data_IF_900618805058
#
_entry.id   IF_900618805058
#
_cell.length_a   1.000
_cell.length_b   1.000
_cell.length_c   1.000
_cell.angle_alpha   90.00
_cell.angle_beta   90.00
_cell.angle_gamma   90.00
#
_symmetry.space_group_name_H-M   'P 1'
#
loop_
_entity.id
_entity.type
_entity.pdbx_description
1 polymer ?
#
# COMPACT_ATOMS: atom_id res chain seq x y z
N UNK A 1 -22.31 -12.29 14.08
CA UNK A 1 -21.90 -12.06 12.94
C UNK A 1 -22.13 -10.27 12.83
N UNK A 2 -20.81 -9.90 12.90
CA UNK A 2 -21.10 -8.36 12.78
C UNK A 2 -20.97 -7.90 11.60
N UNK A 3 -22.36 -6.97 11.19
CA UNK A 3 -22.22 -6.41 10.15
C UNK A 3 -21.38 -5.36 9.65
N UNK A 4 -20.62 -4.42 10.37
CA UNK A 4 -19.47 -3.57 10.31
C UNK A 4 -18.24 -4.43 9.55
N UNK A 5 -18.63 -5.39 9.62
CA UNK A 5 -17.05 -6.05 8.87
C UNK A 5 -16.99 -6.08 7.31
N UNK A 6 -18.07 -6.02 6.70
CA UNK A 6 -18.21 -6.11 5.22
C UNK A 6 -17.32 -4.99 4.55
N UNK A 7 -18.11 -3.85 4.51
CA UNK A 7 -16.97 -2.63 3.91
C UNK A 7 -15.97 -2.53 3.90
N UNK A 8 -15.07 -2.45 5.43
CA UNK A 8 -14.08 -2.28 6.00
C UNK A 8 -13.13 -3.34 5.61
N UNK A 9 -13.59 -4.71 5.38
CA UNK A 9 -12.39 -5.35 4.58
C UNK A 9 -12.27 -5.31 3.23
N UNK A 10 -13.56 -4.96 2.51
CA UNK A 10 -13.31 -4.93 1.08
C UNK A 10 -12.93 -3.65 0.68
N UNK A 11 -13.10 -2.70 1.29
CA UNK A 11 -11.73 -1.45 1.47
C UNK A 11 -10.13 -1.99 1.58
N UNK A 12 -10.54 -2.41 2.81
CA UNK A 12 -8.68 -3.44 2.86
C UNK A 12 -7.84 -4.28 1.63
N UNK A 13 -8.81 -5.05 0.91
CA UNK A 13 -8.99 -5.86 -0.68
C UNK A 13 -8.30 -5.01 -1.85
N UNK A 14 -8.92 -3.67 -1.98
CA UNK A 14 -9.11 -2.83 -3.12
C UNK A 14 -8.06 -2.58 -3.75
N UNK A 15 -7.29 -2.98 -4.66
CA UNK A 15 -5.82 -2.32 -5.63
C UNK A 15 -6.10 -1.18 -5.26
N UNK A 16 -4.87 0.16 -4.97
CA UNK A 16 -4.41 1.48 -4.34
C UNK A 16 -3.65 1.18 -5.84
N UNK A 17 -3.83 2.65 -6.36
CA UNK A 17 -5.04 3.61 -5.98
C UNK A 17 -6.28 3.66 -6.81
N UNK A 18 -7.21 3.30 -5.76
CA UNK A 18 -8.60 2.71 -6.09
C UNK A 18 -9.16 2.98 -7.69
N UNK A 19 -9.39 2.03 -8.38
CA UNK A 19 -9.95 2.31 -9.84
C UNK A 19 -11.21 3.26 -10.13
N UNK A 20 -11.25 3.66 -11.15
CA UNK A 20 -12.17 4.58 -11.36
C UNK A 20 -14.06 3.61 -11.59
N UNK A 21 -13.79 2.11 -11.71
CA UNK A 21 -15.04 1.56 -12.03
C UNK A 21 -15.28 1.10 -10.39
N UNK A 22 -14.35 0.56 -9.41
CA UNK A 22 -14.66 0.33 -8.23
C UNK A 22 -15.25 1.86 -7.39
N UNK A 23 -14.61 2.95 -7.72
CA UNK A 23 -15.53 4.25 -7.10
C UNK A 23 -16.83 4.33 -7.50
N UNK A 24 -16.92 4.52 -8.71
CA UNK A 24 -18.41 4.17 -9.47
C UNK A 24 -19.27 3.03 -8.52
N UNK A 25 -18.63 2.16 -8.33
CA UNK A 25 -19.43 0.74 -7.16
C UNK A 25 -19.77 1.04 -6.26
N UNK A 26 -18.76 1.92 -5.47
CA UNK A 26 -18.47 2.19 -4.12
C UNK A 26 -19.44 3.58 -3.86
N UNK A 27 -19.91 4.57 -4.29
CA UNK A 27 -21.15 5.38 -4.50
C UNK A 27 -22.14 5.08 -4.63
N UNK A 28 -22.93 4.05 -4.88
CA UNK A 28 -23.89 3.23 -5.10
C UNK A 28 -24.11 3.01 -3.86
N UNK A 29 -23.03 2.77 -2.57
CA UNK A 29 -23.58 2.48 -1.17
C UNK A 29 -23.92 3.56 -0.62
N UNK A 30 -23.71 5.12 -1.16
CA UNK A 30 -23.38 6.00 -0.55
C UNK A 30 -24.89 6.41 -0.42
N UNK A 31 -25.48 6.37 0.76
CA UNK A 31 -27.19 6.80 0.99
C UNK A 31 -27.16 8.13 2.41
N UNK A 32 -26.17 8.74 2.79
CA UNK A 32 -26.58 10.21 3.16
C UNK A 32 -25.30 10.97 3.38
N UNK A 33 -25.82 12.17 3.74
CA UNK A 33 -24.64 13.14 4.51
C UNK A 33 -25.17 13.49 5.34
N UNK A 34 -23.93 14.06 6.77
CA UNK A 34 -24.70 14.17 8.15
C UNK A 34 -23.34 14.96 8.40
N UNK A 35 -22.22 15.86 7.95
CA UNK A 35 -21.32 15.97 7.99
C UNK A 35 -20.51 14.56 8.05
N UNK A 36 -20.37 13.64 7.95
CA UNK A 36 -19.83 12.49 7.62
C UNK A 36 -20.34 11.91 6.58
N UNK A 37 -19.93 11.12 5.61
CA UNK A 37 -20.72 10.25 4.56
C UNK A 37 -21.14 9.19 4.97
N UNK A 38 -22.22 8.98 4.96
CA UNK A 38 -23.20 7.41 5.43
C UNK A 38 -23.52 6.22 3.99
N UNK A 39 -22.55 5.47 4.28
CA UNK A 39 -23.04 3.79 3.39
C UNK A 39 -23.72 3.13 4.38
N UNK A 40 -24.78 2.54 2.99
CA UNK A 40 -25.48 1.73 3.70
C UNK A 40 -24.50 0.52 3.60
N UNK A 41 -24.57 -0.22 4.67
CA UNK A 41 -24.03 -1.68 4.82
C UNK A 41 -24.72 -2.68 3.93
N UNK A 42 -24.05 -3.37 2.98
CA UNK A 42 -25.18 -4.29 1.72
C UNK A 42 -25.14 -5.88 2.91
N UNK A 43 -26.12 -6.39 3.02
CA UNK A 43 -26.70 -7.41 3.68
C UNK A 43 -25.69 -8.93 2.75
N UNK A 44 -24.77 -8.60 1.95
CA UNK A 44 -24.28 -9.43 0.58
C UNK A 44 -22.92 -8.97 0.47
N UNK A 45 -22.23 -10.09 -0.45
CA UNK A 45 -20.98 -9.31 -0.96
C UNK A 45 -20.72 -8.34 -1.76
N UNK A 46 -20.15 -7.77 -1.86
CA UNK A 46 -20.00 -6.65 -3.36
C UNK A 46 -19.60 -6.84 -4.38
N UNK A 47 -20.50 -7.72 -5.55
CA UNK A 47 -20.16 -8.16 -6.87
C UNK A 47 -19.09 -7.17 -7.86
N UNK A 48 -17.77 -7.34 -7.47
CA UNK A 48 -16.54 -6.41 -7.88
C UNK A 48 -15.72 -7.96 -8.76
N UNK A 49 -15.44 -7.33 -9.88
CA UNK A 49 -14.38 -7.87 -10.75
C UNK A 49 -13.45 -7.64 -10.61
N UNK A 50 -12.95 -7.87 -9.21
CA UNK A 50 -10.92 -7.78 -8.91
C UNK A 50 -10.50 -8.66 -9.89
N UNK A 51 -9.63 -8.25 -10.88
CA UNK A 51 -8.38 -8.68 -11.11
C UNK A 51 -7.51 -9.26 -10.20
N UNK A 52 -8.09 -10.18 -9.13
CA UNK A 52 -6.99 -10.89 -8.20
C UNK A 52 -5.79 -11.35 -9.08
N UNK A 53 -4.75 -10.71 -9.27
CA UNK A 53 -3.32 -10.58 -9.73
C UNK A 53 -3.02 -11.53 -8.44
N UNK A 54 -3.48 -11.90 -7.30
CA UNK A 54 -3.06 -12.46 -6.62
C UNK A 54 -3.29 -14.01 -6.43
N UNK A 55 -3.94 -14.75 -7.34
CA UNK A 55 -4.36 -15.81 -7.11
C UNK A 55 -3.26 -16.67 -8.36
N UNK A 56 -2.34 -16.13 -8.57
CA UNK A 56 -0.35 -16.33 -8.84
C UNK A 56 -0.02 -17.27 -7.76
N UNK A 57 0.32 -18.69 -7.53
CA UNK A 57 1.14 -19.19 -7.31
C UNK A 57 2.58 -18.59 -6.48
N UNK A 58 2.67 -18.69 -5.40
CA UNK A 58 3.75 -17.48 -4.62
C UNK A 58 4.59 -18.01 -4.59
N UNK A 59 5.59 -19.22 -5.25
CA UNK A 59 6.69 -19.75 -5.90
C UNK A 59 7.22 -18.79 -6.97
N UNK A 60 6.04 -18.51 -7.94
CA UNK A 60 6.70 -18.07 -9.55
C UNK A 60 6.73 -16.94 -9.14
N UNK A 61 6.06 -15.77 -8.28
CA UNK A 61 6.17 -14.63 -7.73
C UNK A 61 7.79 -14.11 -7.62
N UNK A 62 8.47 -15.38 -6.91
CA UNK A 62 9.77 -15.31 -6.53
C UNK A 62 10.94 -15.02 -7.70
N UNK A 63 10.67 -15.85 -8.83
CA UNK A 63 11.69 -15.76 -9.71
C UNK A 63 11.13 -14.54 -10.57
N UNK A 64 10.02 -13.68 -10.82
CA UNK A 64 9.88 -12.69 -11.95
C UNK A 64 9.01 -12.12 -10.85
N UNK A 65 9.36 -10.99 -9.74
CA UNK A 65 8.05 -10.44 -9.18
C UNK A 65 7.57 -9.56 -10.22
N UNK A 66 6.46 -9.00 -9.73
CA UNK A 66 5.15 -8.07 -10.88
C UNK A 66 6.21 -6.38 -10.82
N UNK A 67 5.83 -5.95 -11.77
CA UNK A 67 6.80 -4.62 -11.54
C UNK A 67 6.15 -3.83 -10.48
N UNK A 68 6.56 -3.06 -9.71
CA UNK A 68 5.92 -2.12 -8.80
C UNK A 68 5.02 -1.59 -9.16
N UNK A 69 3.96 -1.45 -8.20
CA UNK A 69 2.59 -0.58 -8.70
C UNK A 69 3.21 0.69 -8.96
N UNK A 70 2.96 1.54 -10.25
CA UNK A 70 2.74 2.80 -10.71
C UNK A 70 2.61 3.30 -9.18
N UNK A 71 2.94 4.46 -8.75
CA UNK A 71 2.83 5.45 -7.64
C UNK A 71 2.42 7.06 -8.28
N UNK A 72 2.75 7.10 -9.40
CA UNK A 72 2.67 8.70 -9.83
C UNK A 72 1.27 9.58 -9.52
N UNK A 73 0.70 8.55 -9.62
CA UNK A 73 -1.10 9.31 -9.51
C UNK A 73 -1.31 9.08 -7.86
N UNK A 74 -0.25 8.57 -6.69
CA UNK A 74 -1.08 8.79 -5.55
C UNK A 74 -0.89 10.40 -5.00
N UNK A 75 -2.01 10.92 -4.20
CA UNK A 75 -2.43 11.82 -3.81
C UNK A 75 -1.13 12.35 -3.12
N UNK A 76 -0.48 11.61 -2.17
CA UNK A 76 0.76 12.55 -1.56
C UNK A 76 2.18 12.30 -2.34
N UNK A 77 2.12 11.73 -3.60
CA UNK A 77 3.16 11.77 -3.99
C UNK A 77 4.05 12.80 -4.39
N UNK A 78 3.71 14.15 -4.19
CA UNK A 78 4.26 15.16 -4.25
C UNK A 78 4.90 15.59 -2.86
N UNK A 79 4.89 14.82 -2.10
CA UNK A 79 5.37 15.75 -0.34
C UNK A 79 6.98 14.17 -0.37
N UNK A 80 7.29 13.62 -1.64
CA UNK A 80 8.24 12.62 -1.78
C UNK A 80 9.64 13.98 -2.57
N UNK A 81 10.54 13.78 -2.00
CA UNK A 81 11.75 14.58 -2.52
C UNK A 81 11.91 14.06 -3.93
N UNK A 82 12.40 14.87 -4.98
CA UNK A 82 12.50 14.64 -6.12
C UNK A 82 13.74 13.92 -6.17
N UNK A 83 15.39 14.71 -5.12
CA UNK A 83 15.97 14.05 -4.73
C UNK A 83 16.08 13.15 -3.58
N UNK A 84 16.37 11.66 -3.74
CA UNK A 84 16.37 10.78 -3.16
C UNK A 84 17.96 9.76 -3.75
N UNK A 85 18.24 8.54 -2.62
CA UNK A 85 19.42 7.88 -2.69
C UNK A 85 20.54 8.23 -2.91
N UNK A 86 21.17 9.66 -2.36
CA UNK A 86 21.88 10.50 -2.79
C UNK A 86 22.94 9.97 -1.88
N UNK A 87 24.46 9.36 -2.19
CA UNK A 87 25.86 8.62 -1.63
C UNK A 87 26.68 9.86 -2.42
N UNK A 88 27.20 10.02 -1.12
CA UNK A 88 28.24 11.64 -1.47
C UNK A 88 29.46 10.84 -1.92
N UNK A 89 29.86 9.87 -1.84
CA UNK A 89 31.23 9.20 -2.16
C UNK A 89 30.65 7.35 -2.45
N UNK A 90 30.16 6.34 -3.10
CA UNK A 90 30.09 5.07 -2.79
C UNK A 90 31.42 4.66 -3.01
N UNK A 91 32.07 4.27 -1.71
CA UNK A 91 33.27 3.93 -1.62
C UNK A 91 32.92 1.97 -1.90
N UNK A 92 33.68 0.78 -2.67
CA UNK A 92 33.91 -0.14 -2.75
C UNK A 92 34.14 -0.57 -1.49
N UNK A 93 33.13 -1.56 -0.53
CA UNK A 93 33.46 -2.33 0.08
C UNK A 93 34.63 -3.40 -0.15
N UNK A 94 36.00 -2.60 0.64
CA UNK A 94 36.95 -3.66 0.33
C UNK A 94 37.64 -4.28 1.61
N UNK A 95 37.52 -5.32 2.26
CA UNK A 95 38.70 -5.26 3.94
C UNK A 95 37.78 -5.28 4.57
N UNK A 96 36.15 -5.10 4.32
CA UNK A 96 35.38 -4.19 5.65
C UNK A 96 35.43 -3.38 6.37
N UNK A 97 35.37 -1.91 6.02
CA UNK A 97 35.62 -0.72 7.26
C UNK A 97 34.13 -0.32 7.09
N UNK A 98 34.14 0.47 8.69
CA UNK A 98 32.76 1.33 9.17
C UNK A 98 31.96 2.06 8.18
N UNK A 99 31.22 2.30 8.08
CA UNK A 99 30.10 2.79 7.40
C UNK A 99 30.72 4.05 8.11
N UNK A 100 30.60 5.63 7.42
CA UNK A 100 30.82 7.05 7.85
C UNK A 100 29.29 7.18 8.11
N UNK A 101 29.26 8.26 9.34
CA UNK A 101 28.34 9.22 10.10
C UNK A 101 27.15 9.33 8.75
N UNK A 102 26.19 8.87 8.76
CA UNK A 102 25.35 9.06 7.47
C UNK A 102 25.55 8.77 6.04
N UNK A 103 26.32 7.66 5.94
CA UNK A 103 27.02 6.95 4.53
C UNK A 103 24.90 6.76 4.28
N UNK A 104 24.54 6.12 5.15
CA UNK A 104 23.55 5.07 4.56
C UNK A 104 22.20 5.77 5.33
N UNK A 105 21.60 7.42 4.74
CA UNK A 105 20.71 7.84 5.65
C UNK A 105 19.36 7.59 5.56
N UNK A 106 19.08 6.02 4.81
CA UNK A 106 17.42 5.52 4.29
C UNK A 106 17.65 4.56 5.28
N UNK A 107 18.42 4.39 6.03
CA UNK A 107 18.63 2.93 6.98
C UNK A 107 17.84 2.95 8.15
N UNK A 108 16.92 2.04 8.66
CA UNK A 108 15.95 2.31 9.95
C UNK A 108 16.57 1.03 10.66
N UNK A 109 16.27 1.30 11.86
CA UNK A 109 16.77 0.17 12.67
C UNK A 109 14.75 0.11 13.37
N UNK A 110 14.29 -1.24 13.58
CA UNK A 110 12.99 -1.44 13.94
C UNK A 110 13.42 -1.80 15.45
N UNK A 111 12.99 -1.40 16.20
CA UNK A 111 13.16 -1.40 17.88
C UNK A 111 11.95 -1.87 18.65
N UNK A 112 11.78 -3.21 19.35
CA UNK A 112 10.05 -3.42 19.50
C UNK A 112 10.13 -3.67 20.91
N UNK A 113 9.13 -2.68 21.83
CA UNK A 113 9.08 -3.39 23.26
C UNK A 113 8.39 -4.13 23.14
N UNK A 114 9.06 -5.58 23.81
CA UNK A 114 8.42 -6.86 24.05
C UNK A 114 8.22 -7.27 25.57
N UNK A 115 7.97 -5.94 26.14
CA UNK A 115 7.63 -5.81 27.63
C UNK A 115 6.40 -6.26 27.59
N UNK A 116 5.99 -7.47 28.16
CA UNK A 116 4.43 -8.22 28.51
C UNK A 116 3.55 -7.30 29.31
#
# INVERSE_FOLDING_TARGET
MHINDMITNFLKRVPQPVPEEIKIQLNKYTCGYDGSIKVCCPSGPIPIKIKDTYDADADALLENPPPPPDIANHKNYYLLPEECGYLGNPDKIRNGIDAKLNEFPWMALLSYNTSK
#
